data_IF_324980875563
#
_entry.id   IF_324980875563
#
_cell.length_a   1.000
_cell.length_b   1.000
_cell.length_c   1.000
_cell.angle_alpha   90.00
_cell.angle_beta   90.00
_cell.angle_gamma   90.00
#
_symmetry.space_group_name_H-M   'P 1'
#
loop_
_entity.id
_entity.type
_entity.pdbx_description
1 polymer ?
#
# COMPACT_ATOMS: atom_id res chain seq x y z
N UNK A 1 28.07 -9.98 1.64
CA UNK A 1 27.69 -9.09 0.74
C UNK A 1 26.05 -9.60 0.26
N UNK A 2 25.08 -8.48 1.34
CA UNK A 2 23.65 -8.59 0.95
C UNK A 2 23.05 -8.84 -0.30
N UNK A 3 22.31 -9.54 -0.84
CA UNK A 3 21.57 -8.40 -2.05
C UNK A 3 20.84 -7.61 -2.62
N UNK A 4 20.73 -7.01 -3.09
CA UNK A 4 20.47 -5.11 -3.36
C UNK A 4 18.78 -5.37 -4.19
N UNK A 5 18.58 -6.57 -4.35
CA UNK A 5 17.38 -7.14 -4.89
C UNK A 5 16.64 -7.81 -3.96
N UNK A 6 15.12 -7.62 -3.22
CA UNK A 6 14.16 -8.29 -2.79
C UNK A 6 13.25 -9.14 -3.32
N UNK A 7 13.27 -9.99 -3.65
CA UNK A 7 11.97 -11.17 -3.95
C UNK A 7 11.10 -10.54 -3.30
N UNK A 8 9.87 -10.17 -3.77
CA UNK A 8 8.12 -9.80 -3.38
C UNK A 8 7.38 -10.62 -3.18
N UNK A 9 6.92 -10.88 -1.81
CA UNK A 9 6.51 -11.75 -1.25
C UNK A 9 4.86 -10.63 -0.69
N UNK A 10 4.04 -12.16 -1.00
CA UNK A 10 2.37 -11.49 -0.85
C UNK A 10 2.08 -12.08 0.45
N UNK A 11 1.52 -10.95 0.85
CA UNK A 11 0.71 -11.60 2.39
C UNK A 11 -0.72 -10.80 2.08
N UNK A 12 -1.55 -11.92 2.64
CA UNK A 12 -3.24 -11.76 3.00
C UNK A 12 -3.35 -11.10 3.88
N UNK A 13 -4.70 -10.08 3.89
CA UNK A 13 -4.58 -9.73 4.80
C UNK A 13 -6.48 -10.07 4.85
N UNK A 14 -6.78 -10.26 5.85
CA UNK A 14 -8.60 -10.45 6.25
C UNK A 14 -9.22 -9.23 6.53
N UNK A 15 -10.68 -8.90 5.96
CA UNK A 15 -11.54 -7.37 6.32
C UNK A 15 -12.32 -8.56 6.95
N UNK A 16 -12.90 -7.48 7.84
CA UNK A 16 -14.64 -7.73 8.28
C UNK A 16 -15.73 -8.35 6.77
N UNK A 17 -16.47 -9.52 7.66
CA UNK A 17 -17.17 -10.24 6.48
C UNK A 17 -16.20 -11.63 5.50
N UNK A 18 -15.30 -11.68 5.79
CA UNK A 18 -15.04 -12.53 5.08
C UNK A 18 -14.53 -12.44 3.78
N UNK A 19 -14.12 -10.92 3.23
CA UNK A 19 -13.14 -10.29 2.71
C UNK A 19 -11.68 -10.02 2.57
N UNK A 20 -10.61 -10.51 1.62
CA UNK A 20 -9.54 -10.14 2.02
C UNK A 20 -8.86 -9.05 1.27
N UNK A 21 -7.79 -8.92 1.05
CA UNK A 21 -6.64 -7.93 0.00
C UNK A 21 -5.47 -8.93 0.28
N UNK A 22 -4.86 -8.87 -0.86
CA UNK A 22 -3.19 -9.53 -1.10
C UNK A 22 -2.53 -8.41 -1.53
N UNK A 23 -1.66 -8.00 -0.36
CA UNK A 23 -0.68 -6.65 -0.59
C UNK A 23 0.66 -7.45 -0.51
N UNK A 24 1.25 -6.35 -0.99
CA UNK A 24 2.94 -6.87 -1.00
C UNK A 24 3.28 -6.84 0.74
N UNK A 25 4.37 -7.35 0.71
CA UNK A 25 5.06 -7.55 2.36
C UNK A 25 6.21 -6.13 2.17
N UNK A 26 6.44 -5.85 1.50
CA UNK A 26 7.27 -4.80 1.14
C UNK A 26 7.27 -4.14 0.15
N UNK A 27 7.57 -2.24 -0.24
CA UNK A 27 7.71 -1.89 -1.38
C UNK A 27 8.93 -1.76 -1.00
N UNK A 28 9.20 -2.07 -2.45
CA UNK A 28 10.70 -1.29 -3.31
C UNK A 28 10.85 0.52 -3.12
N UNK A 29 12.26 0.75 -2.50
CA UNK A 29 12.71 2.29 -2.80
C UNK A 29 11.73 2.89 -3.85
N UNK A 30 11.85 2.74 -5.17
CA UNK A 30 10.83 2.97 -6.52
C UNK A 30 9.71 3.01 -6.35
N UNK A 31 8.60 2.03 -5.52
CA UNK A 31 7.46 1.87 -5.43
C UNK A 31 6.26 2.74 -4.62
N UNK A 32 7.78 2.94 -3.06
CA UNK A 32 7.72 4.62 -2.10
C UNK A 32 7.98 5.96 -2.57
N UNK A 33 8.85 6.20 -3.26
CA UNK A 33 9.09 7.38 -4.73
C UNK A 33 7.64 7.10 -5.44
N UNK A 34 7.40 6.47 -5.99
CA UNK A 34 5.92 6.37 -7.02
C UNK A 34 4.76 7.05 -6.28
N UNK A 35 4.53 6.19 -5.35
CA UNK A 35 3.51 6.12 -4.71
C UNK A 35 3.45 8.15 -3.91
N UNK A 36 4.60 8.42 -3.56
CA UNK A 36 4.69 9.58 -2.97
C UNK A 36 4.71 10.68 -4.23
N UNK A 37 5.36 10.93 -6.06
CA UNK A 37 5.52 11.38 -6.75
C UNK A 37 3.96 11.82 -7.56
N UNK A 38 3.15 10.66 -7.44
CA UNK A 38 1.88 10.61 -7.58
C UNK A 38 1.21 12.14 -6.78
N UNK A 39 0.74 12.04 -5.33
CA UNK A 39 0.30 12.77 -4.77
C UNK A 39 1.35 14.45 -4.94
N UNK A 40 1.91 14.62 -5.18
CA UNK A 40 2.64 15.60 -5.44
C UNK A 40 2.23 16.17 -6.56
N UNK A 41 2.30 15.18 -7.89
CA UNK A 41 1.00 15.87 -8.90
C UNK A 41 0.02 16.07 -8.73
N UNK A 42 -1.28 15.53 -7.74
CA UNK A 42 -2.27 15.83 -8.03
C UNK A 42 -2.83 17.47 -7.06
N UNK A 43 -1.60 17.67 -6.16
CA UNK A 43 -1.58 19.16 -5.78
C UNK A 43 -1.21 20.13 -6.77
N UNK A 44 -1.63 20.49 -8.01
CA UNK A 44 -1.82 21.35 -9.19
C UNK A 44 -1.03 22.58 -8.98
N UNK A 45 0.41 22.44 -9.19
CA UNK A 45 1.57 23.34 -9.09
C UNK A 45 1.03 24.50 -10.36
N UNK A 46 0.33 25.12 -9.20
CA UNK A 46 -0.02 26.98 -10.52
C UNK A 46 1.39 27.48 -9.59
N UNK A 47 2.13 28.42 -10.67
CA UNK A 47 3.41 29.22 -10.57
C UNK A 47 3.29 30.07 -9.34
N UNK A 48 3.26 29.87 -8.32
CA UNK A 48 2.97 30.93 -6.81
C UNK A 48 2.38 30.36 -5.57
N UNK A 49 1.33 29.31 -6.11
CA UNK A 49 0.49 28.65 -4.68
C UNK A 49 1.57 27.57 -4.13
N UNK A 50 0.87 27.38 -2.64
CA UNK A 50 1.76 26.29 -1.93
C UNK A 50 0.86 25.12 -2.31
N UNK A 51 1.70 24.10 -2.71
CA UNK A 51 1.13 22.84 -3.18
C UNK A 51 0.35 22.45 -1.34
N UNK A 52 -1.35 22.46 -2.15
CA UNK A 52 -1.96 21.59 -1.22
C UNK A 52 -2.00 20.24 -1.37
N UNK A 53 -1.41 19.87 -0.16
CA UNK A 53 -1.46 18.50 -0.16
C UNK A 53 -2.71 17.24 0.31
N UNK A 54 -3.36 16.86 -0.52
CA UNK A 54 -4.52 16.14 -0.95
C UNK A 54 -4.19 14.68 0.34
N UNK A 55 -4.62 14.92 1.48
CA UNK A 55 -4.52 13.90 2.34
C UNK A 55 -5.68 12.61 1.95
N UNK A 56 -6.71 12.78 1.01
CA UNK A 56 -7.28 11.49 1.13
C UNK A 56 -6.66 10.76 -0.36
N UNK A 57 -5.89 11.78 -1.28
CA UNK A 57 -4.96 11.51 -2.40
C UNK A 57 -3.86 10.54 -1.72
N UNK A 58 -3.44 11.02 -0.67
CA UNK A 58 -2.26 10.56 0.23
C UNK A 58 -2.28 8.60 0.10
N UNK A 59 -3.63 8.37 1.03
CA UNK A 59 -3.63 7.58 1.99
C UNK A 59 -4.43 6.23 0.44
N UNK A 60 -5.30 7.09 -0.38
CA UNK A 60 -5.03 5.90 -1.45
C UNK A 60 -3.89 5.32 -2.18
N UNK A 61 -3.11 6.66 -2.58
CA UNK A 61 -1.95 6.63 -3.38
C UNK A 61 -1.25 5.25 -2.49
N UNK A 62 -1.37 5.41 -1.17
CA UNK A 62 -0.49 4.39 -0.81
C UNK A 62 -0.95 3.34 -0.55
N UNK A 63 -2.32 2.87 -0.67
CA UNK A 63 -2.83 1.64 -0.64
C UNK A 63 -2.57 1.04 -1.89
N UNK A 64 -2.84 1.81 -3.18
CA UNK A 64 -2.60 1.67 -4.61
C UNK A 64 -1.07 0.93 -4.18
N UNK A 65 0.19 1.32 -3.59
CA UNK A 65 1.16 0.65 -4.05
C UNK A 65 1.71 -0.35 -3.43
N UNK A 66 0.45 -0.62 -2.08
CA UNK A 66 0.56 -1.73 -1.42
C UNK A 66 0.05 -3.40 -2.17
N UNK A 67 -1.70 -2.81 -2.66
CA UNK A 67 -2.68 -3.85 -2.99
C UNK A 67 -2.35 -4.39 -4.50
N UNK A 68 -2.05 -5.80 -4.78
CA UNK A 68 -2.29 -6.74 -5.33
C UNK A 68 -3.09 -7.07 -6.15
N UNK A 69 -4.39 -7.36 -5.01
CA UNK A 69 -5.37 -8.14 -5.60
C UNK A 69 -6.30 -8.09 -4.70
N UNK A 70 -7.60 -8.61 -4.61
CA UNK A 70 -8.79 -8.97 -3.34
C UNK A 70 -10.04 -9.23 -4.23
N UNK A 71 -10.67 -9.61 -2.50
CA UNK A 71 -12.40 -10.71 -3.33
C UNK A 71 -13.33 -9.45 -3.56
N UNK A 72 -13.13 -8.16 -3.18
CA UNK A 72 -14.13 -7.10 -3.20
C UNK A 72 -14.97 -7.13 -4.58
N UNK A 73 -16.20 -7.77 -3.96
CA UNK A 73 -17.68 -7.85 -5.50
C UNK A 73 -17.96 -6.14 -5.38
N UNK A 74 -18.77 -6.10 -6.58
CA UNK A 74 -19.41 -4.83 -6.87
C UNK A 74 -20.85 -5.12 -6.92
N UNK A 75 -22.17 -4.10 -6.65
CA UNK A 75 -23.34 -4.13 -6.19
C UNK A 75 -24.30 -5.60 -6.98
N UNK A 76 -23.55 -5.98 -7.86
CA UNK A 76 -24.15 -6.98 -8.86
C UNK A 76 -23.43 -8.39 -8.16
N UNK A 77 -22.86 -8.61 -7.00
CA UNK A 77 -21.80 -9.57 -6.76
C UNK A 77 -21.23 -10.15 -7.50
N UNK A 78 -20.36 -9.20 -8.46
CA UNK A 78 -19.52 -9.37 -9.41
C UNK A 78 -18.24 -9.27 -8.77
N UNK A 79 -16.90 -9.86 -9.00
CA UNK A 79 -15.86 -10.06 -8.66
C UNK A 79 -14.98 -8.55 -9.26
N UNK A 80 -14.56 -7.87 -8.78
CA UNK A 80 -13.91 -6.47 -8.87
C UNK A 80 -12.60 -7.35 -9.29
N UNK A 81 -12.16 -7.72 -10.88
CA UNK A 81 -10.71 -8.25 -10.83
C UNK A 81 -9.53 -6.71 -10.90
N UNK A 82 -8.50 -6.61 -10.49
CA UNK A 82 -7.61 -5.64 -9.97
C UNK A 82 -6.25 -6.40 -10.00
N UNK A 83 -5.96 -7.43 -10.22
CA UNK A 83 -4.62 -8.21 -10.10
C UNK A 83 -4.07 -7.87 -11.79
N UNK A 84 -3.37 -7.64 -11.76
CA UNK A 84 -2.66 -6.60 -13.09
C UNK A 84 -3.35 -5.55 -13.91
N UNK A 85 -4.44 -4.60 -13.19
CA UNK A 85 -4.76 -3.77 -13.59
C UNK A 85 -3.91 -2.52 -13.21
N UNK A 86 -4.38 -1.55 -14.40
CA UNK A 86 -3.48 -0.04 -14.29
C UNK A 86 -3.55 0.43 -13.41
N UNK A 87 -2.92 1.29 -12.78
CA UNK A 87 -3.33 1.95 -11.54
C UNK A 87 -4.33 2.78 -11.30
N UNK A 88 -4.62 3.52 -12.34
CA UNK A 88 -5.75 4.47 -12.75
C UNK A 88 -6.99 3.46 -12.70
N UNK A 89 -7.08 2.46 -12.70
CA UNK A 89 -8.32 1.69 -12.29
C UNK A 89 -8.64 1.25 -10.99
N UNK A 90 -7.66 0.76 -10.44
CA UNK A 90 -7.18 0.03 -8.67
C UNK A 90 -7.38 1.50 -8.01
N UNK A 91 -6.73 2.74 -8.47
CA UNK A 91 -7.19 4.09 -7.83
C UNK A 91 -9.03 4.45 -7.66
N UNK A 92 -9.29 4.00 -9.31
CA UNK A 92 -10.96 4.20 -8.94
C UNK A 92 -11.97 3.68 -8.20
N UNK A 93 -11.12 2.23 -8.26
CA UNK A 93 -12.12 1.07 -7.50
C UNK A 93 -12.06 1.15 -6.46
N UNK A 94 -10.61 1.69 -5.53
CA UNK A 94 -10.93 2.09 -4.34
C UNK A 94 -11.50 2.98 -3.96
N UNK A 95 -11.54 4.41 -4.73
CA UNK A 95 -12.36 5.35 -4.64
C UNK A 95 -14.00 5.32 -4.61
N UNK A 96 -14.21 3.93 -5.71
CA UNK A 96 -16.03 3.69 -5.48
C UNK A 96 -16.29 2.91 -4.42
N UNK A 97 -15.51 2.90 -3.59
CA UNK A 97 -16.01 1.92 -2.25
C UNK A 97 -16.74 2.87 -1.21
N UNK A 98 -17.77 1.93 -0.41
CA UNK A 98 -18.20 3.10 0.67
C UNK A 98 -16.72 3.60 1.80
N UNK A 99 -17.26 4.51 2.37
CA UNK A 99 -16.70 5.49 3.07
C UNK A 99 -16.02 4.16 4.38
N UNK A 100 -16.92 3.63 4.63
CA UNK A 100 -16.70 2.61 6.05
C UNK A 100 -15.64 1.14 4.97
N UNK A 101 -16.15 1.05 4.20
CA UNK A 101 -15.30 -0.24 3.42
C UNK A 101 -13.82 0.13 3.07
N UNK A 102 -13.92 1.63 2.15
CA UNK A 102 -11.99 2.35 2.29
C UNK A 102 -11.62 2.58 3.15
N UNK A 103 -12.10 3.22 4.57
CA UNK A 103 -11.80 3.14 5.70
C UNK A 103 -10.79 2.00 6.40
N UNK A 104 -11.88 0.84 6.29
CA UNK A 104 -11.25 -0.42 6.84
C UNK A 104 -9.88 -0.99 6.05
N UNK A 105 -10.03 -0.45 4.43
CA UNK A 105 -9.13 -1.15 3.29
C UNK A 105 -7.49 -0.38 3.83
N UNK A 106 -7.99 0.99 4.22
CA UNK A 106 -6.69 1.79 4.46
C UNK A 106 -6.61 1.91 5.49
N UNK A 107 -7.06 1.52 6.71
CA UNK A 107 -6.46 0.80 7.99
C UNK A 107 -6.13 -0.24 7.95
N UNK A 108 -6.37 -1.40 7.47
CA UNK A 108 -5.62 -2.43 7.40
C UNK A 108 -4.06 -2.84 6.31
N UNK A 109 -4.11 -1.87 5.32
CA UNK A 109 -2.88 -1.37 4.92
C UNK A 109 -1.86 -0.79 5.61
N UNK A 110 -2.59 0.10 6.38
CA UNK A 110 -1.47 1.48 7.22
C UNK A 110 -0.89 0.10 8.50
N UNK A 111 -1.85 -0.41 9.02
CA UNK A 111 -1.96 -1.83 9.71
C UNK A 111 -0.35 -2.49 9.76
N UNK A 112 -0.57 -3.11 8.28
CA UNK A 112 0.63 -3.74 7.68
C UNK A 112 1.55 -3.26 7.41
N UNK A 113 1.36 -1.98 7.10
CA UNK A 113 3.16 -1.26 6.68
C UNK A 113 3.34 -0.89 7.97
N UNK A 114 2.93 -0.26 9.20
CA UNK A 114 3.63 -0.11 10.23
C UNK A 114 4.17 -1.38 11.30
N UNK A 115 3.52 -2.24 10.78
CA UNK A 115 4.12 -3.86 11.46
C UNK A 115 5.35 -4.25 10.49
N UNK A 116 5.21 -4.06 9.34
CA UNK A 116 6.75 -4.14 8.77
C UNK A 116 7.87 -3.36 8.99
N UNK A 117 7.47 -2.20 9.29
CA UNK A 117 8.61 -1.02 9.72
C UNK A 117 9.23 -1.51 10.70
N UNK A 118 8.08 -1.86 11.79
CA UNK A 118 8.85 -2.25 12.94
C UNK A 118 9.06 -3.64 13.28
N UNK A 119 8.93 -4.68 12.05
CA UNK A 119 9.80 -6.12 12.14
C UNK A 119 11.19 -5.43 11.57
N UNK A 120 11.32 -4.71 11.00
CA UNK A 120 12.30 -4.11 10.26
C UNK A 120 13.98 -3.59 11.04
N UNK A 121 12.72 -2.79 12.23
CA UNK A 121 13.72 -2.13 13.02
C UNK A 121 14.22 -3.00 14.45
N UNK A 122 13.75 -4.04 14.20
CA UNK A 122 13.55 -5.02 15.32
C UNK A 122 14.63 -6.04 14.83
N UNK A 123 14.81 -6.34 13.26
CA UNK A 123 15.79 -7.38 12.58
C UNK A 123 17.10 -6.12 12.55
N UNK A 124 17.11 -4.80 12.40
CA UNK A 124 18.35 -4.13 13.05
C UNK A 124 18.94 -4.01 14.56
N UNK A 125 18.17 -4.13 15.44
CA UNK A 125 18.66 -4.16 16.62
C UNK A 125 19.15 -5.52 17.66
N UNK A 126 18.52 -6.39 16.52
CA UNK A 126 19.23 -7.83 16.51
C UNK A 126 20.86 -7.72 16.32
N UNK A 127 22.23 -8.08 17.78
CA UNK A 127 23.65 -7.63 17.50
C UNK A 127 23.84 -8.68 16.56
N UNK A 128 24.33 -8.52 15.52
CA UNK A 128 25.00 -9.43 14.99
C UNK A 128 26.53 -9.24 15.51
N UNK A 129 26.69 -9.97 16.37
CA UNK A 129 27.84 -10.74 17.16
C UNK A 129 27.80 -11.01 18.60
N UNK A 130 27.95 -12.09 18.61
CA UNK A 130 28.96 -12.52 19.76
C UNK A 130 29.14 -13.99 18.82
N UNK A 131 30.48 -14.32 17.89
CA UNK A 131 31.25 -15.37 17.46
C UNK A 131 31.54 -15.99 18.77
N UNK A 132 31.12 -17.05 18.86
CA UNK A 132 31.78 -18.08 19.82
C UNK A 132 33.31 -19.06 20.09
N UNK A 133 33.82 -18.82 20.73
CA UNK A 133 35.18 -19.76 20.23
C UNK A 133 35.47 -21.35 20.31
#
# INVERSE_FOLDING_TARGET
MGSRYRKQEEVRLELTGGDWLLVRKHLTAGEERHAHAKVIKAGTMRSGEKPELDLEHLGIAQAVSYLLDWSITDADDKPIKIRDAAYDFVFAALRNQTPESLREILDAIQAHDAAMTEARAEEKKAPAGVSAP
#
